data_IF_192492245644
#
_entry.id   IF_192492245644
#
_cell.length_a   1.000
_cell.length_b   1.000
_cell.length_c   1.000
_cell.angle_alpha   90.00
_cell.angle_beta   90.00
_cell.angle_gamma   90.00
#
_symmetry.space_group_name_H-M   'P 1'
#
loop_
_entity.id
_entity.type
_entity.pdbx_description
1 polymer ?
#
# COMPACT_ATOMS: atom_id res chain seq x y z
N UNK A 1 -39.44 6.80 49.49
CA UNK A 1 -38.73 6.21 48.37
C UNK A 1 -37.01 6.52 48.09
N UNK A 2 -36.25 5.68 48.49
CA UNK A 2 -34.88 5.33 48.62
C UNK A 2 -34.26 5.28 47.19
N UNK A 3 -34.20 6.17 46.72
CA UNK A 3 -33.68 6.42 45.51
C UNK A 3 -31.77 5.85 45.57
N UNK A 4 -31.81 4.33 45.47
CA UNK A 4 -30.70 3.64 45.29
C UNK A 4 -30.07 4.01 44.55
N UNK A 5 -28.46 4.47 44.32
CA UNK A 5 -27.31 5.33 43.92
C UNK A 5 -26.72 3.59 43.43
N UNK A 6 -27.03 4.30 41.96
CA UNK A 6 -26.08 2.96 41.05
C UNK A 6 -24.73 3.09 41.64
N UNK A 7 -24.33 2.44 41.96
CA UNK A 7 -22.79 2.42 42.44
C UNK A 7 -21.96 2.33 41.24
N UNK A 8 -21.37 2.89 40.60
CA UNK A 8 -20.48 3.08 39.45
C UNK A 8 -19.25 1.49 39.58
N UNK A 9 -18.98 0.60 39.11
CA UNK A 9 -18.21 -0.52 38.95
C UNK A 9 -16.91 0.81 38.96
N UNK A 10 -15.76 0.44 39.89
CA UNK A 10 -14.70 0.55 40.29
C UNK A 10 -13.29 -0.15 39.13
N UNK A 11 -13.93 -0.43 37.81
CA UNK A 11 -13.00 -0.90 37.30
C UNK A 11 -14.01 -1.22 35.52
N UNK A 12 -13.46 -1.51 34.45
CA UNK A 12 -14.23 -2.06 32.85
C UNK A 12 -15.39 -2.81 33.35
N UNK A 13 -16.46 -1.92 33.06
CA UNK A 13 -17.67 -2.61 32.51
C UNK A 13 -17.47 -3.41 31.90
N UNK A 14 -18.30 -5.18 32.10
CA UNK A 14 -17.99 -6.10 31.66
C UNK A 14 -19.75 -6.35 31.66
N UNK A 15 -19.38 -8.16 30.63
CA UNK A 15 -20.81 -8.46 30.32
C UNK A 15 -21.72 -8.77 31.60
N UNK A 16 -21.47 -9.08 32.67
CA UNK A 16 -22.43 -9.66 34.02
C UNK A 16 -22.87 -8.32 33.84
N UNK A 17 -22.25 -7.22 34.41
CA UNK A 17 -22.98 -6.06 34.72
C UNK A 17 -23.93 -5.58 33.60
N UNK A 18 -23.60 -5.71 32.37
CA UNK A 18 -24.91 -5.47 31.56
C UNK A 18 -25.75 -6.63 31.66
N UNK A 19 -25.96 -7.72 31.88
CA UNK A 19 -26.51 -8.73 32.08
C UNK A 19 -27.17 -8.32 33.29
N UNK A 20 -26.84 -7.97 34.15
CA UNK A 20 -27.47 -7.56 35.50
C UNK A 20 -28.56 -6.55 35.54
N UNK A 21 -27.76 -5.47 35.01
CA UNK A 21 -28.38 -4.38 34.61
C UNK A 21 -29.53 -4.63 33.37
N UNK A 22 -29.97 -5.11 32.53
CA UNK A 22 -30.77 -5.28 32.14
C UNK A 22 -32.08 -6.70 32.05
N UNK A 23 -31.29 -7.54 33.47
CA UNK A 23 -32.40 -8.45 33.99
C UNK A 23 -32.22 -9.99 33.13
N UNK A 24 -31.36 -9.76 32.42
CA UNK A 24 -31.18 -11.21 31.54
C UNK A 24 -29.61 -11.77 31.97
N UNK A 25 -29.88 -13.03 30.85
CA UNK A 25 -28.34 -13.65 31.53
C UNK A 25 -27.06 -13.51 30.40
N UNK A 26 -26.23 -13.80 30.76
CA UNK A 26 -24.82 -13.45 30.00
C UNK A 26 -25.27 -14.00 28.45
N UNK A 27 -25.41 -14.93 28.21
CA UNK A 27 -25.66 -15.55 26.95
C UNK A 27 -26.61 -14.35 26.26
N UNK A 28 -27.73 -13.91 26.58
CA UNK A 28 -28.54 -12.86 25.70
C UNK A 28 -28.16 -12.21 25.89
N UNK A 29 -27.05 -10.86 26.63
CA UNK A 29 -26.19 -10.01 26.36
C UNK A 29 -25.16 -10.65 25.04
N UNK A 30 -24.15 -12.05 24.96
CA UNK A 30 -23.77 -12.30 23.76
C UNK A 30 -24.34 -12.57 22.54
N UNK A 31 -25.64 -12.85 22.43
CA UNK A 31 -26.40 -12.82 21.44
C UNK A 31 -26.43 -11.87 20.66
N UNK A 32 -27.09 -10.55 21.38
CA UNK A 32 -27.51 -9.52 21.42
C UNK A 32 -26.20 -8.47 20.66
N UNK A 33 -25.14 -8.60 21.14
CA UNK A 33 -23.75 -8.28 21.01
C UNK A 33 -23.04 -8.84 19.80
N UNK A 34 -23.01 -10.34 19.64
CA UNK A 34 -22.58 -10.75 18.55
C UNK A 34 -22.93 -11.37 17.56
N UNK A 35 -24.60 -11.52 17.21
CA UNK A 35 -25.46 -11.50 16.67
C UNK A 35 -25.57 -13.36 16.51
N UNK A 36 -25.57 -14.10 17.67
CA UNK A 36 -25.22 -15.13 18.26
C UNK A 36 -27.11 -16.39 17.36
N UNK A 37 -27.03 -17.57 17.28
CA UNK A 37 -27.75 -18.37 16.90
C UNK A 37 -29.13 -17.91 17.31
N UNK A 38 -29.47 -17.78 18.03
CA UNK A 38 -31.18 -17.80 18.56
C UNK A 38 -31.23 -15.83 18.67
N UNK A 39 -32.72 -15.64 17.70
CA UNK A 39 -33.20 -14.71 18.15
C UNK A 39 -33.49 -14.53 19.28
N UNK A 40 -33.07 -12.86 19.43
CA UNK A 40 -33.10 -12.26 20.56
C UNK A 40 -35.02 -11.94 20.75
N UNK A 41 -35.67 -11.81 21.27
CA UNK A 41 -37.20 -11.20 21.61
C UNK A 41 -36.68 -9.77 21.43
N UNK A 42 -37.11 -8.74 20.30
CA UNK A 42 -37.07 -7.12 20.52
C UNK A 42 -36.81 -6.44 21.48
N UNK A 43 -37.91 -6.68 22.19
CA UNK A 43 -38.10 -6.01 23.52
C UNK A 43 -36.67 -6.30 24.62
N UNK A 44 -36.79 -7.33 24.57
CA UNK A 44 -35.27 -8.16 25.62
C UNK A 44 -34.29 -7.20 24.73
N UNK A 45 -33.55 -7.19 23.53
CA UNK A 45 -32.76 -6.60 22.26
C UNK A 45 -33.08 -5.15 23.11
N UNK A 46 -33.87 -4.67 22.95
CA UNK A 46 -33.75 -2.98 22.98
C UNK A 46 -33.15 -2.66 24.92
N UNK A 47 -33.62 -3.55 25.49
CA UNK A 47 -33.08 -3.52 26.65
C UNK A 47 -31.98 -3.93 27.12
N UNK A 48 -31.03 -4.43 26.35
CA UNK A 48 -29.67 -4.97 26.86
C UNK A 48 -29.04 -3.81 25.63
N UNK A 49 -29.40 -3.20 24.76
CA UNK A 49 -28.77 -2.38 24.39
C UNK A 49 -28.92 -1.08 24.67
N UNK A 50 -29.80 -0.95 25.50
CA UNK A 50 -30.00 0.94 26.76
C UNK A 50 -29.00 0.41 27.54
N UNK A 51 -28.81 -1.16 28.47
CA UNK A 51 -28.44 -1.24 29.42
C UNK A 51 -26.87 -1.28 28.77
N UNK A 52 -26.21 -1.79 27.86
CA UNK A 52 -24.33 -1.08 26.98
C UNK A 52 -24.27 0.15 27.12
N UNK A 53 -25.16 1.14 26.23
CA UNK A 53 -25.53 2.31 25.87
C UNK A 53 -25.42 3.42 27.54
N UNK A 54 -25.98 2.77 28.54
CA UNK A 54 -26.30 3.48 29.81
C UNK A 54 -24.66 3.20 30.87
N UNK A 55 -24.39 2.19 30.42
CA UNK A 55 -23.25 1.36 31.34
C UNK A 55 -22.07 1.32 30.47
N UNK A 56 -22.09 2.31 29.21
CA UNK A 56 -20.96 2.48 28.56
C UNK A 56 -20.06 1.50 28.20
N UNK A 57 -20.31 0.03 28.46
CA UNK A 57 -20.32 -1.50 27.99
C UNK A 57 -19.10 -1.15 26.73
N UNK A 58 -18.51 -1.80 26.71
CA UNK A 58 -17.55 -1.75 25.30
C UNK A 58 -17.09 -3.67 25.51
N UNK A 59 -17.50 -4.49 24.30
CA UNK A 59 -17.04 -5.56 23.96
C UNK A 59 -15.44 -5.92 24.22
N UNK A 60 -15.42 -6.50 25.00
CA UNK A 60 -13.34 -6.64 24.58
C UNK A 60 -13.16 -7.82 23.49
N UNK A 61 -12.84 -6.65 22.41
CA UNK A 61 -12.24 -7.43 21.38
C UNK A 61 -11.31 -9.15 21.49
N UNK A 62 -10.45 -8.09 22.62
CA UNK A 62 -9.20 -9.65 22.60
C UNK A 62 -10.25 -11.14 23.16
N UNK A 63 -11.16 -10.70 24.11
CA UNK A 63 -11.91 -11.78 24.24
C UNK A 63 -12.71 -12.84 23.56
N UNK A 64 -13.22 -11.71 22.71
CA UNK A 64 -14.20 -12.10 21.11
C UNK A 64 -12.89 -13.05 20.51
N UNK A 65 -11.17 -12.46 19.96
CA UNK A 65 -10.54 -12.83 19.31
C UNK A 65 -10.22 -13.90 19.53
N UNK A 66 -10.26 -14.31 21.13
CA UNK A 66 -9.84 -15.61 21.89
C UNK A 66 -10.75 -16.59 21.30
N UNK A 67 -11.71 -16.42 21.51
CA UNK A 67 -13.06 -17.37 21.58
C UNK A 67 -13.24 -17.16 19.69
N UNK A 68 -13.39 -16.56 18.55
CA UNK A 68 -13.38 -17.00 17.49
C UNK A 68 -11.97 -17.28 17.03
N UNK A 69 -10.87 -17.44 17.37
CA UNK A 69 -9.74 -17.56 17.14
C UNK A 69 -9.47 -16.80 15.84
N UNK A 70 -10.03 -15.49 15.94
CA UNK A 70 -9.65 -14.64 14.81
C UNK A 70 -9.72 -13.46 15.37
N UNK A 71 -8.76 -12.42 15.38
CA UNK A 71 -8.98 -10.95 15.71
C UNK A 71 -9.88 -9.85 14.78
N UNK A 72 -10.16 -10.19 13.48
CA UNK A 72 -10.76 -9.79 12.23
C UNK A 72 -9.86 -8.35 11.86
N UNK A 73 -8.84 -9.07 11.91
CA UNK A 73 -7.61 -7.92 11.70
C UNK A 73 -6.41 -8.38 11.04
N UNK A 74 -6.49 -7.67 9.95
CA UNK A 74 -4.78 -7.68 9.11
C UNK A 74 -3.83 -6.46 9.46
N UNK A 75 -2.67 -6.61 9.15
CA UNK A 75 -1.97 -6.10 8.84
C UNK A 75 -1.19 -4.92 7.94
N UNK A 76 -0.51 -4.32 7.43
CA UNK A 76 -0.55 -3.73 6.14
C UNK A 76 0.84 -3.11 7.09
N UNK A 77 2.30 -3.26 6.24
CA UNK A 77 3.44 -3.09 6.42
C UNK A 77 4.16 -2.19 5.12
N UNK A 78 3.92 -0.70 5.35
CA UNK A 78 4.71 -0.14 3.96
C UNK A 78 6.07 0.46 3.81
N UNK A 79 6.49 0.86 3.06
CA UNK A 79 7.95 1.69 3.09
C UNK A 79 7.82 3.06 3.80
N UNK A 80 6.63 4.31 3.31
CA UNK A 80 5.92 5.06 3.54
C UNK A 80 4.63 5.30 2.70
N UNK A 81 3.80 5.62 3.96
CA UNK A 81 2.93 5.74 3.67
C UNK A 81 2.45 7.39 3.67
N UNK A 82 3.60 8.43 3.39
CA UNK A 82 3.63 9.93 2.51
C UNK A 82 3.47 9.76 1.43
N UNK A 83 3.88 8.59 0.91
CA UNK A 83 4.00 8.37 -0.67
C UNK A 83 2.62 8.08 -0.74
N UNK A 84 2.11 9.13 -2.27
CA UNK A 84 0.64 8.68 -2.34
C UNK A 84 0.54 7.43 -2.86
N UNK A 85 1.43 6.50 -3.73
CA UNK A 85 1.04 5.18 -3.86
C UNK A 85 0.29 4.49 -2.72
N UNK A 86 1.55 4.26 -2.14
CA UNK A 86 1.38 3.69 -0.97
C UNK A 86 0.47 3.88 -0.19
N UNK A 87 0.23 5.33 -0.10
CA UNK A 87 -1.58 5.88 1.26
C UNK A 87 -2.60 5.26 -0.04
N UNK A 88 -2.52 5.35 -1.10
CA UNK A 88 -3.76 4.42 -2.34
C UNK A 88 -3.73 3.43 -1.66
N UNK A 89 -2.66 2.71 -2.12
CA UNK A 89 -2.42 1.26 -2.05
C UNK A 89 -3.09 0.42 -0.43
N UNK A 90 -2.74 1.16 0.63
CA UNK A 90 -2.96 1.04 1.78
C UNK A 90 -5.05 1.26 2.13
N UNK A 91 -5.52 2.34 1.34
CA UNK A 91 -6.81 2.53 1.63
C UNK A 91 -7.57 1.68 0.73
N UNK A 92 -7.06 1.41 -0.94
CA UNK A 92 -7.62 0.14 -1.35
C UNK A 92 -7.57 -1.35 -0.55
N UNK A 93 -6.59 -1.75 -0.07
CA UNK A 93 -6.49 -2.95 0.95
C UNK A 93 -7.22 -3.22 2.22
N UNK A 94 -7.70 -1.27 2.45
CA UNK A 94 -8.87 -1.05 4.13
C UNK A 94 -10.22 -1.41 3.42
N UNK A 95 -10.36 -0.85 2.30
CA UNK A 95 -11.37 -0.97 1.58
C UNK A 95 -11.74 -2.71 1.56
N UNK A 96 -11.30 -3.12 0.29
CA UNK A 96 -11.37 -4.52 0.43
C UNK A 96 -11.33 -5.08 1.64
N UNK A 97 -10.58 -5.10 2.76
CA UNK A 97 -10.57 -5.79 4.20
C UNK A 97 -11.78 -5.76 4.37
N UNK A 98 -12.30 -4.62 4.92
CA UNK A 98 -13.60 -3.87 5.68
C UNK A 98 -14.79 -4.86 4.71
N UNK A 99 -14.95 -4.62 3.73
CA UNK A 99 -16.15 -5.69 3.01
C UNK A 99 -16.23 -6.95 2.87
N UNK A 100 -15.13 -7.68 4.30
CA UNK A 100 -15.02 -8.87 4.98
C UNK A 100 -14.94 -9.01 5.86
N UNK A 101 -15.23 -8.11 6.25
CA UNK A 101 -15.26 -7.72 8.30
C UNK A 101 -14.01 -7.25 8.99
N UNK A 102 -12.97 -7.14 7.79
CA UNK A 102 -11.62 -6.94 8.86
C UNK A 102 -11.05 -5.46 9.12
N UNK A 103 -10.55 -5.62 10.00
CA UNK A 103 -9.97 -3.63 9.86
C UNK A 103 -7.86 -4.15 10.00
N UNK A 104 -8.02 -3.03 9.74
CA UNK A 104 -6.77 -3.00 9.73
C UNK A 104 -5.94 -1.90 10.75
N UNK A 105 -4.38 -2.47 10.27
CA UNK A 105 -3.04 -1.66 11.76
C UNK A 105 -2.21 -1.46 10.04
N UNK A 106 -2.28 -0.11 9.74
CA UNK A 106 -0.52 0.32 8.85
C UNK A 106 0.92 0.52 9.70
N UNK A 107 1.16 -0.15 9.17
CA UNK A 107 2.94 0.29 9.98
C UNK A 107 3.60 0.86 8.51
N UNK A 108 4.52 1.82 9.28
CA UNK A 108 5.45 2.07 8.07
C UNK A 108 7.06 0.86 8.47
N UNK A 109 8.01 0.97 7.47
CA UNK A 109 9.08 0.60 7.71
C UNK A 109 10.17 1.51 7.32
N UNK A 110 9.95 2.66 6.57
CA UNK A 110 11.00 3.62 5.90
C UNK A 110 11.94 3.16 5.37
N UNK A 111 11.61 2.04 4.90
CA UNK A 111 12.70 1.29 3.51
C UNK A 111 13.54 0.76 4.06
N UNK A 112 13.01 0.30 5.90
CA UNK A 112 14.21 -0.38 6.54
C UNK A 112 13.80 -1.62 6.90
N UNK A 113 15.25 -2.70 5.98
CA UNK A 113 14.36 -4.17 6.61
C UNK A 113 14.86 -4.54 8.16
N UNK A 114 15.23 -3.76 9.27
CA UNK A 114 15.34 -4.02 10.60
C UNK A 114 13.97 -3.35 10.99
N UNK A 115 13.12 -2.55 10.67
CA UNK A 115 11.75 -2.00 10.75
C UNK A 115 10.91 -2.93 10.31
N UNK A 116 10.63 -3.54 8.90
CA UNK A 116 10.04 -4.28 7.99
C UNK A 116 10.29 -5.20 9.14
N UNK A 117 11.47 -6.19 9.97
CA UNK A 117 11.16 -6.94 10.65
C UNK A 117 10.51 -7.18 12.31
N UNK A 118 10.92 -5.73 12.69
CA UNK A 118 10.11 -5.43 13.56
C UNK A 118 8.65 -5.25 13.80
N UNK A 119 8.07 -4.39 12.89
CA UNK A 119 6.77 -4.28 12.29
C UNK A 119 5.73 -6.03 11.92
N UNK A 120 6.92 -6.97 11.52
CA UNK A 120 6.11 -8.36 11.27
C UNK A 120 6.08 -8.44 12.87
N UNK A 121 6.71 -8.66 13.59
CA UNK A 121 6.91 -9.37 15.04
C UNK A 121 5.99 -8.67 15.84
N UNK A 122 6.33 -7.43 15.70
CA UNK A 122 4.73 -6.58 16.67
C UNK A 122 3.47 -6.77 16.09
N UNK A 123 3.12 -7.02 15.18
CA UNK A 123 1.58 -7.71 14.26
C UNK A 123 1.30 -9.19 14.53
N UNK A 124 2.41 -9.81 14.69
CA UNK A 124 2.58 -11.18 14.72
C UNK A 124 2.01 -11.10 16.47
N UNK A 125 2.66 -10.42 17.37
CA UNK A 125 2.32 -10.39 18.82
C UNK A 125 1.10 -9.76 19.20
N UNK A 126 0.26 -9.05 17.94
CA UNK A 126 -1.04 -8.54 18.56
C UNK A 126 -2.05 -9.87 17.73
N UNK A 127 -1.55 -11.31 17.51
CA UNK A 127 -2.02 -11.83 17.10
C UNK A 127 -3.28 -11.85 15.52
N UNK A 128 -2.81 -10.66 14.45
CA UNK A 128 -3.27 -10.53 13.42
C UNK A 128 -3.48 -11.75 12.87
N UNK A 129 -4.81 -11.88 12.02
CA UNK A 129 -5.02 -13.00 10.97
C UNK A 129 -4.07 -13.21 9.82
N UNK A 130 -3.63 -11.74 9.07
CA UNK A 130 -2.31 -11.76 8.15
C UNK A 130 -1.92 -10.72 8.15
N UNK A 131 -0.62 -10.50 6.79
CA UNK A 131 0.14 -9.41 7.08
C UNK A 131 0.27 -9.17 5.50
N UNK A 132 0.26 -7.88 4.88
CA UNK A 132 0.46 -8.13 3.69
C UNK A 132 1.96 -6.99 3.55
N UNK A 133 2.63 -7.52 3.47
CA UNK A 133 3.86 -6.76 3.09
C UNK A 133 4.36 -6.04 1.74
N UNK A 134 4.34 -4.68 1.39
CA UNK A 134 5.07 -4.04 0.43
C UNK A 134 6.20 -3.27 1.08
N UNK A 135 7.42 -3.91 0.81
CA UNK A 135 8.53 -3.79 0.67
C UNK A 135 9.34 -3.05 -0.64
N UNK A 136 10.31 -1.90 -0.07
CA UNK A 136 11.11 -1.48 -1.43
C UNK A 136 12.48 -1.78 -1.04
N UNK A 137 13.05 -3.05 -0.67
CA UNK A 137 14.06 -3.72 -0.37
C UNK A 137 13.76 -5.19 -1.43
N UNK A 138 14.67 -5.18 -2.87
CA UNK A 138 14.92 -5.53 -3.42
C UNK A 138 15.18 -7.05 -3.17
N UNK A 139 15.47 -7.88 -2.21
CA UNK A 139 15.84 -9.09 -1.48
C UNK A 139 15.46 -8.58 -0.16
N UNK A 140 13.73 -9.14 0.15
CA UNK A 140 13.48 -8.74 1.65
C UNK A 140 13.52 -9.92 2.54
N UNK A 141 13.99 -9.54 3.54
CA UNK A 141 14.54 -11.23 4.98
C UNK A 141 13.01 -11.30 5.59
N UNK A 142 12.62 -12.12 4.69
CA UNK A 142 11.16 -12.84 4.80
C UNK A 142 10.85 -14.16 5.97
N UNK A 143 12.15 -14.02 6.45
CA UNK A 143 12.49 -15.16 8.16
C UNK A 143 11.50 -15.03 9.29
N UNK A 144 11.07 -13.32 9.48
CA UNK A 144 10.19 -13.10 10.47
C UNK A 144 9.09 -13.61 9.67
N UNK A 145 8.47 -13.56 8.91
CA UNK A 145 6.97 -13.71 8.12
C UNK A 145 6.89 -15.58 8.16
N UNK A 146 8.13 -16.33 7.53
CA UNK A 146 8.25 -17.38 7.82
C UNK A 146 8.32 -18.22 9.11
N UNK A 147 8.76 -17.75 9.69
CA UNK A 147 9.02 -18.41 11.60
C UNK A 147 7.58 -18.02 12.38
N UNK A 148 6.82 -17.00 11.99
CA UNK A 148 5.77 -16.13 12.67
C UNK A 148 4.54 -17.54 12.35
N UNK A 149 4.77 -17.37 11.60
CA UNK A 149 3.48 -18.50 10.55
C UNK A 149 2.49 -17.84 10.35
N UNK A 150 2.37 -16.51 10.54
CA UNK A 150 1.03 -15.34 9.94
C UNK A 150 0.89 -15.54 8.55
N UNK A 151 -0.35 -15.87 8.13
CA UNK A 151 -0.60 -16.11 6.56
C UNK A 151 -0.15 -14.68 5.75
N UNK A 152 0.52 -14.50 5.21
CA UNK A 152 1.05 -13.25 4.41
C UNK A 152 0.97 -13.27 2.89
N UNK A 153 0.52 -12.11 2.05
CA UNK A 153 0.59 -11.70 0.80
C UNK A 153 1.88 -11.12 1.09
N UNK A 154 2.82 -10.93 -0.26
CA UNK A 154 3.49 -9.74 -0.69
C UNK A 154 2.96 -9.06 -1.78
N UNK A 155 3.01 -7.52 -1.48
CA UNK A 155 1.94 -6.38 -2.40
C UNK A 155 3.31 -5.59 -2.99
N UNK A 156 3.10 -5.20 -4.36
CA UNK A 156 4.12 -4.60 -5.33
C UNK A 156 5.03 -5.25 -5.45
N UNK A 157 4.90 -6.82 -5.44
CA UNK A 157 6.11 -7.66 -6.13
C UNK A 157 6.18 -8.53 -7.02
N UNK A 158 7.14 -8.41 -8.48
CA UNK A 158 6.83 -8.64 -9.26
C UNK A 158 7.81 -9.93 -9.23
N UNK A 159 8.19 -10.01 -8.48
CA UNK A 159 8.93 -11.78 -7.82
C UNK A 159 7.93 -12.99 -7.57
N UNK A 160 8.54 -14.29 -7.51
CA UNK A 160 7.78 -14.87 -6.99
C UNK A 160 8.54 -15.50 -5.95
N UNK A 161 8.62 -15.36 -4.84
CA UNK A 161 9.27 -15.70 -3.57
C UNK A 161 8.75 -17.09 -3.35
N UNK A 162 10.01 -18.24 -2.82
CA UNK A 162 9.08 -19.26 -2.61
C UNK A 162 8.61 -19.45 -1.29
N UNK A 163 7.39 -20.19 -1.17
CA UNK A 163 6.62 -19.90 -0.04
C UNK A 163 5.38 -18.82 0.59
N UNK A 164 5.80 -17.86 -0.57
CA UNK A 164 5.00 -16.96 -0.66
C UNK A 164 3.64 -16.47 -2.08
N UNK A 165 2.74 -16.24 -1.21
CA UNK A 165 2.58 -15.15 -2.62
C UNK A 165 2.06 -14.11 -3.08
N UNK A 166 2.31 -13.49 -3.84
CA UNK A 166 2.71 -12.17 -4.11
C UNK A 166 1.59 -11.03 -5.11
N UNK A 167 1.66 -9.85 -5.38
CA UNK A 167 0.65 -9.53 -6.09
C UNK A 167 1.24 -8.28 -6.31
N UNK A 168 2.15 -7.66 -7.64
CA UNK A 168 2.63 -6.99 -8.49
C UNK A 168 2.06 -6.60 -9.59
N UNK A 169 2.98 -5.70 -10.31
CA UNK A 169 2.96 -5.08 -11.55
C UNK A 169 4.37 -5.59 -12.61
N UNK A 170 4.21 -5.57 -13.72
CA UNK A 170 5.09 -6.13 -14.74
C UNK A 170 6.12 -4.20 -14.64
N UNK A 171 7.29 -4.09 -13.85
CA UNK A 171 7.57 -3.34 -14.40
C UNK A 171 8.59 -2.81 -15.52
N UNK A 172 8.87 -3.71 -15.79
CA UNK A 172 9.73 -3.61 -17.01
C UNK A 172 8.96 -3.26 -18.30
N UNK A 173 7.47 -4.01 -18.43
CA UNK A 173 6.62 -3.72 -19.32
C UNK A 173 5.39 -2.29 -19.13
N UNK A 174 5.96 -2.05 -18.14
CA UNK A 174 5.33 -0.35 -17.66
C UNK A 174 6.61 0.43 -18.47
N UNK A 175 7.79 0.16 -17.58
CA UNK A 175 8.81 0.70 -18.13
C UNK A 175 9.33 1.27 -19.71
N UNK A 176 8.76 0.29 -20.50
CA UNK A 176 9.07 0.07 -21.82
C UNK A 176 8.12 0.56 -22.32
N UNK A 177 6.77 0.49 -21.85
CA UNK A 177 5.61 1.62 -22.41
C UNK A 177 5.81 3.17 -21.97
N UNK A 178 6.19 3.67 -21.25
CA UNK A 178 6.93 4.89 -20.96
C UNK A 178 7.67 5.49 -22.02
N UNK A 179 8.97 4.72 -22.45
CA UNK A 179 10.38 4.75 -22.98
C UNK A 179 9.71 4.64 -24.41
N UNK A 180 8.92 3.79 -24.84
CA UNK A 180 8.37 3.90 -26.31
C UNK A 180 7.96 4.88 -26.76
N UNK A 181 6.80 5.71 -25.62
CA UNK A 181 6.30 6.85 -25.94
C UNK A 181 7.33 7.94 -26.10
N UNK A 182 8.04 8.41 -25.29
CA UNK A 182 8.89 9.16 -25.25
C UNK A 182 10.48 8.86 -26.99
N UNK A 183 10.42 7.83 -26.75
CA UNK A 183 10.78 7.36 -28.52
C UNK A 183 9.93 8.20 -29.62
N UNK A 184 9.08 7.93 -29.29
CA UNK A 184 7.32 8.15 -30.28
C UNK A 184 7.69 9.51 -30.15
N UNK A 185 7.91 10.31 -29.69
CA UNK A 185 7.89 11.48 -29.32
C UNK A 185 9.65 12.61 -30.22
N UNK A 186 10.36 11.26 -30.56
CA UNK A 186 11.59 11.46 -31.13
C UNK A 186 12.64 11.98 -30.35
N UNK A 187 12.43 11.78 -29.00
CA UNK A 187 13.46 11.62 -28.01
C UNK A 187 14.67 10.55 -28.17
N UNK A 188 15.81 11.06 -28.04
CA UNK A 188 16.97 9.90 -28.18
C UNK A 188 17.84 9.97 -27.01
N UNK A 189 18.09 10.93 -26.45
CA UNK A 189 18.68 11.07 -25.33
C UNK A 189 17.86 11.00 -24.15
N UNK A 190 17.40 10.13 -23.39
CA UNK A 190 16.15 9.70 -22.61
C UNK A 190 16.84 9.65 -21.26
N UNK A 191 16.84 10.37 -19.76
CA UNK A 191 17.75 10.10 -18.55
C UNK A 191 16.68 8.90 -18.14
N UNK A 192 17.17 8.28 -17.04
CA UNK A 192 16.75 7.57 -15.85
C UNK A 192 16.65 8.15 -14.72
N UNK A 193 15.56 8.33 -14.00
CA UNK A 193 15.89 8.86 -12.63
C UNK A 193 15.27 7.55 -11.79
N UNK A 194 15.69 6.98 -10.98
CA UNK A 194 15.94 5.41 -10.67
C UNK A 194 16.19 5.67 -8.68
N UNK A 195 15.58 4.70 -7.77
CA UNK A 195 15.58 4.74 -6.93
C UNK A 195 16.89 4.05 -6.52
N UNK A 196 17.45 4.67 -5.21
CA UNK A 196 18.66 3.75 -4.77
C UNK A 196 18.42 2.22 -4.35
N UNK A 197 18.39 1.20 -5.05
CA UNK A 197 19.11 0.00 -4.94
C UNK A 197 20.14 -0.38 -4.18
N UNK A 198 20.34 -1.13 -3.18
CA UNK A 198 21.12 -1.52 -2.33
C UNK A 198 21.43 -3.58 -2.70
N UNK A 199 20.91 -3.93 -3.51
CA UNK A 199 20.89 -5.03 -3.71
C UNK A 199 21.80 -5.02 -5.25
N UNK A 200 22.26 -6.39 -5.62
CA UNK A 200 22.58 -6.93 -7.31
C UNK A 200 21.34 -6.90 -7.93
N UNK A 201 20.41 -7.16 -7.80
CA UNK A 201 19.08 -7.15 -8.49
C UNK A 201 19.22 -5.80 -9.40
N UNK A 202 18.81 -5.59 -10.96
CA UNK A 202 18.09 -4.42 -11.23
C UNK A 202 16.72 -4.43 -11.11
N UNK A 203 16.54 -3.05 -10.72
CA UNK A 203 14.97 -2.73 -10.72
C UNK A 203 14.13 -2.72 -12.40
N UNK A 204 13.18 -3.72 -12.55
CA UNK A 204 12.41 -3.87 -13.57
C UNK A 204 12.28 -2.50 -14.24
N UNK A 205 12.14 -1.88 -13.92
CA UNK A 205 11.92 -0.04 -14.21
C UNK A 205 13.50 0.15 -15.08
N UNK A 206 14.36 -0.05 -14.57
CA UNK A 206 15.89 0.05 -15.03
C UNK A 206 16.00 -0.78 -16.56
N UNK A 207 15.45 -2.32 -16.06
CA UNK A 207 16.12 -3.17 -17.63
C UNK A 207 15.09 -2.77 -18.33
N UNK A 208 13.42 -2.22 -18.08
CA UNK A 208 12.81 -1.98 -19.26
C UNK A 208 13.15 -1.06 -20.12
N UNK A 209 13.99 0.45 -19.27
CA UNK A 209 14.42 1.40 -20.21
C UNK A 209 15.53 1.32 -20.70
N UNK A 210 16.62 0.14 -20.29
CA UNK A 210 17.75 -0.26 -20.84
C UNK A 210 17.48 -0.77 -22.21
N UNK A 211 16.76 -1.82 -22.25
CA UNK A 211 16.37 -2.73 -23.35
C UNK A 211 15.65 -1.97 -24.22
N UNK A 212 14.56 -0.97 -24.06
CA UNK A 212 14.24 -0.26 -25.17
C UNK A 212 14.49 0.22 -25.40
N UNK A 213 15.35 1.36 -24.89
CA UNK A 213 16.52 1.77 -25.76
C UNK A 213 17.81 1.53 -27.11
N UNK A 214 18.03 -0.03 -26.69
CA UNK A 214 18.83 -0.44 -26.88
C UNK A 214 18.28 -1.56 -28.34
N UNK A 215 16.48 -1.70 -27.92
CA UNK A 215 16.21 -2.31 -29.16
C UNK A 215 15.59 -1.53 -30.00
N UNK A 216 15.48 -0.09 -29.86
CA UNK A 216 15.59 1.13 -30.94
C UNK A 216 17.11 1.41 -31.02
N UNK A 217 17.85 0.87 -31.03
CA UNK A 217 19.26 1.63 -31.89
C UNK A 217 19.27 2.63 -30.94
N UNK A 218 19.16 3.21 -29.94
CA UNK A 218 19.82 4.22 -29.22
C UNK A 218 20.82 3.92 -28.17
N UNK A 219 21.61 5.04 -27.93
CA UNK A 219 22.54 5.21 -27.16
C UNK A 219 22.02 4.91 -25.50
N UNK A 220 22.93 4.31 -24.38
CA UNK A 220 22.18 4.05 -22.95
C UNK A 220 22.35 5.83 -22.84
N UNK A 221 21.36 6.00 -21.97
CA UNK A 221 20.78 7.17 -21.33
C UNK A 221 21.70 7.58 -20.19
N UNK A 222 21.62 8.63 -20.02
CA UNK A 222 22.40 9.31 -18.39
C UNK A 222 21.25 8.36 -17.39
N UNK A 223 21.40 7.80 -16.12
CA UNK A 223 20.68 6.99 -14.94
C UNK A 223 21.38 7.68 -13.77
N UNK A 224 20.99 7.84 -12.93
CA UNK A 224 20.74 8.79 -11.32
C UNK A 224 20.21 8.23 -10.75
N UNK A 225 20.42 7.71 -9.63
CA UNK A 225 20.29 7.21 -8.62
C UNK A 225 19.70 8.23 -7.25
N UNK A 226 18.80 8.28 -7.23
CA UNK A 226 18.13 9.10 -5.52
C UNK A 226 16.85 8.36 -5.26
N UNK A 227 16.96 8.61 -3.46
CA UNK A 227 15.78 8.26 -2.76
C UNK A 227 14.46 8.30 -3.79
N UNK A 228 13.49 7.97 -3.11
CA UNK A 228 11.63 7.57 -4.51
C UNK A 228 11.21 9.05 -3.23
N UNK A 229 11.88 9.80 -3.31
CA UNK A 229 10.79 11.03 -2.61
C UNK A 229 11.31 12.53 -3.29
N UNK A 230 10.05 13.32 -3.24
CA UNK A 230 10.51 14.80 -3.89
C UNK A 230 11.75 15.57 -3.92
N UNK A 231 12.15 15.41 -2.66
CA UNK A 231 13.06 16.04 -2.77
C UNK A 231 14.44 15.19 -3.11
N UNK A 232 14.62 13.83 -3.62
CA UNK A 232 15.52 12.63 -4.16
C UNK A 232 15.26 13.17 -5.94
N UNK A 233 14.11 13.58 -6.39
CA UNK A 233 13.75 13.77 -7.48
C UNK A 233 14.16 15.14 -7.76
N UNK A 234 14.35 16.55 -6.79
CA UNK A 234 14.91 17.46 -6.99
C UNK A 234 16.24 17.91 -7.61
N UNK A 235 17.07 16.62 -6.35
CA UNK A 235 18.30 16.89 -6.81
C UNK A 235 19.04 16.05 -8.15
N UNK A 236 18.04 14.95 -8.44
CA UNK A 236 18.31 14.45 -9.62
C UNK A 236 18.04 15.38 -11.07
N UNK A 237 17.01 16.05 -10.78
CA UNK A 237 16.43 17.13 -11.68
C UNK A 237 17.99 18.19 -11.47
N UNK A 238 18.43 18.98 -10.78
CA UNK A 238 19.56 19.52 -10.60
C UNK A 238 20.79 18.59 -11.69
N UNK A 239 21.17 17.53 -11.01
CA UNK A 239 22.18 16.79 -11.51
C UNK A 239 21.81 16.65 -12.85
N UNK A 240 20.84 16.43 -13.75
CA UNK A 240 20.66 16.44 -15.05
C UNK A 240 20.96 17.74 -16.20
N UNK A 241 20.25 18.27 -15.67
CA UNK A 241 20.47 20.20 -15.73
C UNK A 241 22.12 20.14 -15.82
N UNK A 242 23.02 20.06 -14.84
CA UNK A 242 23.82 20.35 -14.96
C UNK A 242 24.87 19.49 -15.74
N UNK A 243 24.78 18.25 -16.50
CA UNK A 243 25.06 17.55 -17.66
C UNK A 243 25.39 18.70 -19.42
N UNK A 244 26.73 18.42 -19.45
CA UNK A 244 26.68 18.91 -20.88
C UNK A 244 26.33 18.82 -21.95
N UNK A 245 25.88 16.99 -21.78
CA UNK A 245 24.68 16.43 -22.39
C UNK A 245 23.52 16.18 -21.80
N UNK A 246 23.02 16.85 -21.63
CA UNK A 246 21.50 16.94 -21.08
C UNK A 246 20.38 16.29 -21.01
N UNK A 247 19.85 15.04 -21.40
CA UNK A 247 18.65 14.37 -21.91
C UNK A 247 17.61 15.29 -22.10
N UNK A 248 17.03 15.12 -23.45
CA UNK A 248 16.19 15.60 -23.54
C UNK A 248 14.28 15.34 -23.53
N UNK A 249 14.78 13.94 -22.81
CA UNK A 249 13.52 13.19 -21.96
C UNK A 249 13.59 12.66 -20.96
N UNK A 250 13.40 12.56 -19.75
CA UNK A 250 13.22 11.92 -18.46
C UNK A 250 12.65 11.02 -17.96
N UNK A 251 12.71 9.32 -17.93
CA UNK A 251 11.92 8.59 -17.33
C UNK A 251 11.93 9.25 -15.63
N UNK A 252 11.37 9.07 -15.03
CA UNK A 252 10.96 9.12 -13.32
C UNK A 252 10.78 7.58 -13.09
N UNK A 253 11.06 6.99 -12.17
CA UNK A 253 10.69 5.76 -11.87
C UNK A 253 9.78 5.94 -10.54
N UNK A 254 9.26 6.76 -10.04
CA UNK A 254 7.55 7.09 -9.46
C UNK A 254 7.60 8.54 -9.33
N UNK A 255 5.98 8.91 -9.69
CA UNK A 255 5.58 10.07 -9.48
C UNK A 255 6.40 11.41 -8.24
N UNK A 256 6.93 10.64 -7.34
CA UNK A 256 7.39 11.99 -6.36
C UNK A 256 8.42 12.31 -6.80
N UNK A 257 9.78 11.48 -7.60
CA UNK A 257 11.00 12.08 -8.43
C UNK A 257 10.45 12.91 -9.11
N UNK A 258 9.33 12.28 -10.18
CA UNK A 258 9.00 13.68 -11.20
C UNK A 258 8.66 14.70 -10.82
N UNK A 259 7.70 14.47 -9.90
CA UNK A 259 7.38 16.22 -8.90
C UNK A 259 9.05 16.77 -8.32
N UNK A 260 9.55 16.44 -8.18
CA UNK A 260 11.03 16.95 -7.64
C UNK A 260 11.93 17.41 -8.90
N UNK A 261 11.45 16.61 -9.94
CA UNK A 261 12.10 16.98 -11.25
C UNK A 261 11.54 18.05 -11.73
N UNK A 262 10.02 18.26 -12.01
CA UNK A 262 9.38 19.57 -12.65
C UNK A 262 9.95 20.22 -11.43
N UNK A 263 9.76 20.55 -10.48
CA UNK A 263 10.28 21.53 -9.23
C UNK A 263 11.83 22.08 -10.00
N UNK A 264 13.01 20.99 -10.12
CA UNK A 264 13.92 21.87 -10.38
C UNK A 264 14.27 22.05 -11.76
N UNK A 265 13.10 21.74 -12.86
CA UNK A 265 13.58 22.26 -14.34
C UNK A 265 12.31 23.76 -14.30
N UNK A 266 11.48 23.74 -13.37
CA UNK A 266 11.05 25.08 -13.31
C UNK A 266 11.55 26.34 -12.60
N UNK A 267 12.54 25.74 -11.68
CA UNK A 267 13.66 26.86 -11.07
C UNK A 267 14.55 27.31 -12.33
N UNK A 268 14.73 26.51 -12.97
CA UNK A 268 15.81 26.46 -14.07
C UNK A 268 15.33 27.61 -14.96
N UNK A 269 13.94 27.89 -15.40
CA UNK A 269 13.50 28.13 -16.33
C UNK A 269 12.87 27.51 -17.47
N UNK A 270 12.85 25.99 -17.49
CA UNK A 270 12.92 25.56 -18.30
C UNK A 270 11.22 25.04 -18.66
N UNK A 271 10.82 24.92 -19.64
CA UNK A 271 9.48 24.66 -19.74
C UNK A 271 9.18 22.74 -19.93
N UNK A 272 8.60 22.16 -19.39
CA UNK A 272 7.98 20.92 -19.89
C UNK A 272 6.93 21.11 -20.50
N UNK A 273 6.61 20.45 -21.40
CA UNK A 273 7.39 19.07 -22.06
C UNK A 273 8.54 19.92 -22.70
N UNK A 274 8.48 21.30 -23.15
CA UNK A 274 8.92 21.58 -24.80
C UNK A 274 10.54 21.61 -24.69
N UNK A 275 11.57 21.97 -23.60
CA UNK A 275 12.99 21.66 -23.58
C UNK A 275 13.19 20.91 -22.87
N UNK A 276 12.18 19.71 -22.12
CA UNK A 276 12.50 18.47 -21.69
C UNK A 276 11.30 17.58 -20.85
N UNK A 277 11.10 16.89 -21.90
CA UNK A 277 9.45 15.52 -21.62
C UNK A 277 9.71 15.17 -20.24
N UNK A 278 8.59 14.52 -19.51
CA UNK A 278 9.04 14.01 -18.45
C UNK A 278 7.66 12.68 -18.51
N UNK A 279 8.38 11.73 -17.86
CA UNK A 279 7.24 10.32 -17.87
C UNK A 279 7.56 9.66 -16.70
N UNK A 280 6.54 9.46 -15.75
CA UNK A 280 7.09 8.82 -14.51
C UNK A 280 5.94 7.70 -14.17
N UNK A 281 6.15 7.18 -13.22
CA UNK A 281 5.51 5.23 -12.66
C UNK A 281 4.73 5.84 -11.62
N UNK A 282 3.83 5.14 -11.12
CA UNK A 282 3.10 4.89 -10.41
C UNK A 282 1.09 5.07 -10.48
N UNK A 283 1.10 6.39 -11.45
CA UNK A 283 -0.35 6.73 -11.60
C UNK A 283 -0.53 7.20 -9.89
N UNK A 284 0.06 7.90 -9.62
CA UNK A 284 -0.50 8.11 -8.18
C UNK A 284 -1.58 9.64 -8.17
N UNK A 285 -2.58 10.44 -7.49
CA UNK A 285 -3.22 11.40 -7.86
C UNK A 285 -2.16 12.25 -7.82
N UNK A 286 -1.30 12.52 -7.35
CA UNK A 286 -0.60 13.86 -7.47
C UNK A 286 0.37 13.82 -8.89
N UNK A 287 0.05 12.95 -9.79
CA UNK A 287 0.42 12.99 -11.25
C UNK A 287 -0.63 14.25 -11.82
N UNK A 288 -1.54 13.97 -11.59
CA UNK A 288 -3.08 14.27 -12.49
C UNK A 288 -2.74 16.12 -12.15
N UNK A 289 -2.96 16.50 -10.86
CA UNK A 289 -2.42 17.60 -10.22
C UNK A 289 -1.75 18.02 -10.10
N UNK A 290 -0.03 17.37 -10.48
CA UNK A 290 1.42 18.28 -10.92
C UNK A 290 0.84 19.68 -11.98
N UNK A 291 2.32 20.59 -12.14
CA UNK A 291 1.93 21.29 -13.54
C UNK A 291 3.44 21.45 -14.20
N UNK A 292 3.31 20.62 -15.14
CA UNK A 292 2.56 20.40 -15.85
C UNK A 292 1.57 18.72 -15.46
N UNK A 293 1.13 18.44 -15.64
CA UNK A 293 0.09 17.28 -15.14
C UNK A 293 0.79 16.10 -15.99
N UNK A 294 1.16 15.25 -15.37
CA UNK A 294 2.24 13.87 -15.64
C UNK A 294 1.87 12.72 -16.12
N UNK A 295 2.35 12.52 -17.61
CA UNK A 295 2.24 11.23 -18.34
C UNK A 295 2.95 10.50 -17.42
N UNK A 296 2.16 9.11 -17.00
CA UNK A 296 2.56 8.04 -15.78
C UNK A 296 2.10 6.74 -16.23
N UNK A 297 2.79 5.57 -15.64
CA UNK A 297 2.45 4.50 -15.89
C UNK A 297 1.50 4.45 -15.13
N UNK A 298 0.35 3.63 -14.94
CA UNK A 298 -0.38 3.83 -13.51
C UNK A 298 -0.39 2.39 -13.64
N UNK A 299 -0.33 2.02 -12.15
CA UNK A 299 -0.49 1.03 -11.47
C UNK A 299 -2.07 0.60 -10.80
N UNK A 300 -2.65 -0.68 -11.18
CA UNK A 300 -4.05 -0.78 -10.78
C UNK A 300 -4.15 -0.87 -9.07
N UNK A 301 -4.05 -0.41 -8.43
CA UNK A 301 -4.15 -0.30 -7.07
C UNK A 301 -5.10 -1.05 -6.37
N UNK A 302 -6.44 -0.62 -6.88
CA UNK A 302 -7.83 -1.39 -6.29
C UNK A 302 -7.71 -2.93 -7.06
N UNK A 303 -7.10 -3.34 -7.99
CA UNK A 303 -7.28 -4.78 -8.57
C UNK A 303 -6.02 -5.22 -7.71
N UNK A 304 -5.02 -4.58 -7.37
CA UNK A 304 -3.83 -5.22 -6.37
C UNK A 304 -4.24 -5.46 -5.21
N UNK A 305 -5.00 -4.65 -4.88
CA UNK A 305 -5.53 -4.51 -3.15
C UNK A 305 -6.71 -5.56 -3.28
N UNK A 306 -7.67 -6.09 -4.14
CA UNK A 306 -8.61 -7.05 -3.96
C UNK A 306 -8.25 -8.69 -4.15
N UNK A 307 -7.15 -8.51 -5.34
CA UNK A 307 -6.63 -9.77 -5.26
C UNK A 307 -5.82 -10.03 -4.38
N UNK A 308 -4.98 -9.38 -3.43
CA UNK A 308 -4.26 -9.30 -2.22
C UNK A 308 -5.52 -10.21 -0.80
N UNK A 309 -6.26 -8.82 -0.78
CA UNK A 309 -6.87 -9.25 0.44
C UNK A 309 -7.88 -10.78 -0.16
N UNK A 310 -8.51 -11.10 -1.41
CA UNK A 310 -8.98 -12.29 -1.69
C UNK A 310 -8.31 -13.34 -1.05
N UNK A 311 -6.89 -13.42 -1.55
CA UNK A 311 -6.27 -14.63 -1.17
C UNK A 311 -5.36 -14.62 0.50
N UNK A 312 -5.45 -13.81 1.21
CA UNK A 312 -5.05 -14.05 2.63
C UNK A 312 -6.40 -14.01 3.11
N UNK A 313 -7.04 -13.39 3.02
CA UNK A 313 -8.83 -13.62 3.72
C UNK A 313 -9.75 -14.03 3.46
N UNK A 314 -9.95 -13.97 1.80
CA UNK A 314 -11.06 -14.03 1.35
C UNK A 314 -11.36 -15.91 0.55
N UNK A 315 -11.49 -15.87 -0.17
CA UNK A 315 -12.27 -17.50 -0.37
C UNK A 315 -10.84 -17.95 -1.06
N UNK A 316 -9.82 -17.36 -1.31
CA UNK A 316 -8.86 -17.86 -1.87
C UNK A 316 -8.17 -18.76 -0.95
N UNK A 317 -8.36 -18.36 0.62
CA UNK A 317 -7.23 -18.30 2.09
C UNK A 317 -6.69 -20.51 1.53
N UNK A 318 -5.97 -20.35 1.94
CA UNK A 318 -5.12 -21.95 1.73
C UNK A 318 -5.17 -22.67 0.34
N UNK A 319 -5.77 -21.67 -0.39
CA UNK A 319 -5.38 -22.10 -1.65
C UNK A 319 -4.14 -22.37 -2.16
N UNK A 320 -3.30 -23.17 -3.61
CA UNK A 320 -2.00 -23.52 -3.74
C UNK A 320 -1.56 -21.55 -4.03
N UNK A 321 -0.45 -21.23 -3.52
CA UNK A 321 0.19 -19.93 -3.70
C UNK A 321 0.50 -19.15 -4.64
N UNK A 322 0.08 -18.32 -5.20
CA UNK A 322 -0.09 -17.88 -6.24
C UNK A 322 0.44 -16.56 -6.43
N UNK A 323 1.04 -16.47 -7.62
CA UNK A 323 1.71 -14.87 -8.23
C UNK A 323 0.78 -14.26 -9.50
N UNK A 324 0.60 -13.28 -8.78
CA UNK A 324 -0.65 -12.41 -9.61
C UNK A 324 0.22 -10.93 -10.10
N UNK A 325 0.49 -11.02 -11.79
CA UNK A 325 1.24 -9.83 -12.07
C UNK A 325 -0.12 -9.28 -13.30
N UNK A 326 -0.23 -8.02 -12.51
CA UNK A 326 -1.64 -7.15 -12.98
C UNK A 326 -0.94 -6.30 -14.14
N UNK A 327 -1.76 -6.03 -15.12
CA UNK A 327 -1.35 -4.94 -16.18
C UNK A 327 -0.95 -3.92 -15.90
N UNK A 328 -0.02 -2.88 -16.47
CA UNK A 328 -0.15 -1.60 -16.30
C UNK A 328 -0.60 -0.80 -17.79
N UNK A 329 -0.83 0.41 -17.48
CA UNK A 329 -1.32 1.35 -18.31
C UNK A 329 -0.62 3.12 -18.07
N UNK A 330 -0.40 3.49 -19.53
CA UNK A 330 0.33 4.42 -19.99
C UNK A 330 -0.68 5.73 -19.59
N UNK A 331 -1.19 6.60 -18.82
CA UNK A 331 -1.90 7.85 -18.62
C UNK A 331 -1.20 8.91 -19.34
N UNK A 332 -1.70 9.55 -20.62
CA UNK A 332 -1.12 10.26 -21.08
C UNK A 332 -1.33 11.51 -20.92
N UNK A 333 -0.65 12.38 -20.78
CA UNK A 333 -0.95 13.85 -19.74
C UNK A 333 0.03 14.62 -20.94
N UNK A 334 0.34 16.24 -20.39
CA UNK A 334 0.74 17.15 -20.71
C UNK A 334 1.94 17.09 -20.85
N UNK A 335 2.88 16.33 -19.90
CA UNK A 335 4.88 16.31 -19.33
C UNK A 335 5.39 15.94 -20.46
N UNK A 336 4.69 14.64 -21.54
CA UNK A 336 5.44 14.36 -22.76
C UNK A 336 5.23 14.58 -24.03
N UNK A 337 4.61 16.26 -23.94
CA UNK A 337 4.37 16.70 -25.37
C UNK A 337 3.21 16.29 -26.18
N UNK A 338 2.28 15.58 -25.57
CA UNK A 338 1.41 15.29 -26.41
C UNK A 338 0.09 16.05 -25.97
N UNK A 339 -0.90 16.97 -27.15
CA UNK A 339 -1.58 17.71 -26.89
C UNK A 339 -2.94 17.35 -26.16
#
# INVERSE_FOLDING_TARGET
MTTSAVQTPRGPVTRKDVARYAGVSTAVVSYVVNGGPKNVAPATEAKVRDAIRILGYRPNAAARALKLGSSETVGVIVPDNTNPFFSQLAHAVEDAAAELGYGMVLTNSGGSLAKERQNIRNLAARQVDGVFLASCVFDPDLTDLETSEIPSVLLNNAGSPPGFTSVGVDLEAGARAAVEHLIGHGHTNIGLAIGTNTGNQLDGREVGWLRTLRDAGLPDGPMLHSPFTRPGGYEVGKRFLAMANRPTAIFASNDMQAIGILRALHEAGLNVPDDMAVVSFDGSLDSEYSWPALTTVAQPVEAMAEAAVRALVGEGRGEALQHSILPTELIVRQSCGCK
#
